data_IF_906228504189
#
_entry.id   IF_906228504189
#
_cell.length_a   1.000
_cell.length_b   1.000
_cell.length_c   1.000
_cell.angle_alpha   90.00
_cell.angle_beta   90.00
_cell.angle_gamma   90.00
#
_symmetry.space_group_name_H-M   'P 1'
#
loop_
_entity.id
_entity.type
_entity.pdbx_description
1 polymer ?
#
# COMPACT_ATOMS: atom_id res chain seq x y z
N UNK A 1 13.00 -21.94 -0.17
CA UNK A 1 14.36 -21.22 0.17
C UNK A 1 15.28 -21.16 -1.32
N UNK A 2 15.51 -22.28 -1.52
CA UNK A 2 16.70 -22.74 -2.44
C UNK A 2 16.67 -22.26 -3.99
N UNK A 3 15.17 -22.33 -4.43
CA UNK A 3 15.00 -21.96 -5.94
C UNK A 3 14.43 -20.21 -5.51
N UNK A 4 14.63 -19.76 -4.25
CA UNK A 4 14.40 -18.17 -4.67
C UNK A 4 15.69 -17.19 -4.34
N UNK A 5 16.97 -18.13 -3.77
CA UNK A 5 18.03 -17.74 -4.04
C UNK A 5 18.64 -17.62 -5.49
N UNK A 6 17.64 -18.44 -6.19
CA UNK A 6 18.45 -18.73 -7.80
C UNK A 6 17.85 -17.65 -8.78
N UNK A 7 16.62 -17.36 -8.57
CA UNK A 7 16.51 -16.45 -9.43
C UNK A 7 16.83 -14.82 -8.97
N UNK A 8 17.32 -14.47 -7.63
CA UNK A 8 17.71 -13.27 -6.95
C UNK A 8 19.46 -13.63 -7.64
N UNK A 9 19.89 -14.42 -7.58
CA UNK A 9 21.24 -14.70 -8.20
C UNK A 9 21.40 -13.99 -9.63
N UNK A 10 20.14 -14.73 -10.38
CA UNK A 10 20.31 -14.36 -12.01
C UNK A 10 19.52 -13.01 -12.36
N UNK A 11 18.83 -12.57 -11.39
CA UNK A 11 18.21 -10.64 -11.49
C UNK A 11 19.51 -9.87 -11.32
N UNK A 12 20.54 -10.42 -10.18
CA UNK A 12 22.21 -9.79 -10.15
C UNK A 12 22.42 -9.78 -11.00
N UNK A 13 22.77 -11.01 -11.54
CA UNK A 13 23.41 -11.89 -12.76
C UNK A 13 23.39 -10.29 -14.18
N UNK A 14 21.88 -10.49 -14.45
CA UNK A 14 21.53 -9.70 -15.46
C UNK A 14 22.29 -8.21 -14.87
N UNK A 15 21.76 -7.82 -13.61
CA UNK A 15 22.19 -6.46 -13.45
C UNK A 15 23.56 -6.22 -13.71
N UNK A 16 24.49 -6.66 -13.36
CA UNK A 16 26.16 -6.95 -13.56
C UNK A 16 25.78 -6.98 -14.93
N UNK A 17 25.62 -7.92 -16.42
CA UNK A 17 25.48 -7.70 -17.63
C UNK A 17 25.50 -6.27 -18.18
N UNK A 18 24.51 -5.52 -17.46
CA UNK A 18 24.30 -4.45 -17.79
C UNK A 18 24.95 -3.62 -17.88
N UNK A 19 25.70 -3.55 -16.72
CA UNK A 19 26.31 -2.70 -16.10
C UNK A 19 27.95 -3.04 -17.01
N UNK A 20 28.57 -4.26 -16.79
CA UNK A 20 29.56 -4.20 -17.84
C UNK A 20 29.31 -3.93 -19.07
N UNK A 21 28.20 -3.48 -20.27
CA UNK A 21 28.33 -3.41 -21.13
C UNK A 21 28.05 -1.90 -20.93
N UNK A 22 27.49 -1.42 -19.85
CA UNK A 22 27.50 0.11 -19.74
C UNK A 22 28.70 0.59 -19.48
N UNK A 23 30.14 0.31 -18.95
CA UNK A 23 31.05 0.72 -18.54
C UNK A 23 32.37 0.23 -19.69
N UNK A 24 31.89 -0.44 -20.57
CA UNK A 24 32.79 -1.13 -21.75
C UNK A 24 33.44 -2.70 -21.48
N UNK A 25 33.31 -3.10 -20.76
CA UNK A 25 33.75 -4.34 -19.94
C UNK A 25 32.83 -6.12 -20.23
N UNK A 26 31.95 -5.83 -21.38
CA UNK A 26 31.49 -7.06 -22.09
C UNK A 26 32.47 -8.12 -22.01
N UNK A 27 31.54 -9.37 -21.72
CA UNK A 27 32.34 -10.54 -22.32
C UNK A 27 31.57 -11.43 -23.50
N UNK A 28 32.19 -12.10 -24.50
CA UNK A 28 31.22 -12.64 -26.09
C UNK A 28 30.29 -13.35 -25.09
N UNK A 29 30.53 -14.04 -24.42
CA UNK A 29 29.05 -14.73 -23.70
C UNK A 29 27.87 -14.02 -22.70
N UNK A 30 28.25 -12.71 -22.59
CA UNK A 30 27.24 -11.96 -22.25
C UNK A 30 25.92 -11.39 -23.03
N UNK A 31 26.31 -11.43 -24.26
CA UNK A 31 24.77 -11.23 -25.27
C UNK A 31 24.03 -12.87 -24.95
N UNK A 32 24.54 -14.16 -24.78
CA UNK A 32 23.77 -15.21 -24.90
C UNK A 32 22.75 -15.13 -22.99
N UNK A 33 24.13 -14.76 -22.56
CA UNK A 33 23.11 -14.66 -20.91
C UNK A 33 22.22 -13.76 -20.73
N UNK A 34 22.35 -13.02 -21.23
CA UNK A 34 21.40 -11.67 -21.07
C UNK A 34 20.23 -12.10 -21.73
N UNK A 35 20.15 -12.41 -22.94
CA UNK A 35 19.01 -12.80 -23.83
C UNK A 35 18.19 -14.54 -22.68
N UNK A 36 18.92 -15.55 -21.96
CA UNK A 36 18.50 -16.28 -21.32
C UNK A 36 17.89 -15.89 -20.05
N UNK A 37 18.58 -14.90 -19.40
CA UNK A 37 18.42 -14.26 -17.98
C UNK A 37 17.04 -13.28 -18.32
N UNK A 38 16.64 -12.57 -19.28
CA UNK A 38 15.87 -11.62 -19.49
C UNK A 38 14.44 -12.74 -19.95
N UNK A 39 15.01 -14.00 -20.39
CA UNK A 39 13.85 -14.56 -20.77
C UNK A 39 12.81 -15.28 -19.14
N UNK A 40 13.65 -15.72 -18.56
CA UNK A 40 13.54 -16.20 -17.09
C UNK A 40 12.60 -15.23 -16.39
N UNK A 41 13.23 -13.98 -16.15
CA UNK A 41 11.98 -12.77 -15.98
C UNK A 41 10.49 -12.32 -16.34
N UNK A 42 10.65 -11.84 -18.22
CA UNK A 42 9.50 -11.67 -18.91
C UNK A 42 8.73 -12.76 -18.87
N UNK A 43 8.98 -14.19 -18.94
CA UNK A 43 7.92 -15.37 -19.10
C UNK A 43 7.00 -15.12 -17.88
N UNK A 44 7.07 -14.77 -16.57
CA UNK A 44 6.45 -14.63 -15.25
C UNK A 44 5.66 -13.31 -15.02
N UNK A 45 4.56 -13.22 -15.49
CA UNK A 45 3.93 -11.76 -15.20
C UNK A 45 4.78 -10.54 -14.21
N UNK A 46 4.29 -11.32 -13.24
CA UNK A 46 5.05 -10.43 -11.70
C UNK A 46 6.16 -10.01 -12.05
N UNK A 47 7.49 -10.60 -12.22
CA UNK A 47 8.32 -10.67 -12.30
C UNK A 47 9.14 -9.21 -13.58
N UNK A 48 8.21 -9.78 -14.76
CA UNK A 48 8.18 -8.68 -15.84
C UNK A 48 7.66 -7.16 -15.32
N UNK A 49 6.70 -7.32 -14.75
CA UNK A 49 6.22 -6.16 -14.37
C UNK A 49 7.15 -5.16 -13.30
N UNK A 50 7.94 -5.91 -12.91
CA UNK A 50 9.23 -5.38 -12.19
C UNK A 50 10.77 -5.06 -12.40
N UNK A 51 10.31 -5.29 -13.62
CA UNK A 51 11.95 -5.61 -14.26
C UNK A 51 12.05 -3.90 -15.06
N UNK A 52 13.25 -3.10 -14.93
CA UNK A 52 13.63 -1.99 -15.56
C UNK A 52 12.80 -1.65 -17.23
N UNK A 53 12.93 -1.01 -17.43
CA UNK A 53 11.99 -1.24 -18.88
C UNK A 53 12.81 -1.22 -19.96
N UNK A 54 13.88 -0.87 -19.69
CA UNK A 54 14.88 -0.96 -20.65
C UNK A 54 15.16 -2.78 -20.83
N UNK A 55 14.74 -3.38 -19.93
CA UNK A 55 15.22 -4.99 -19.77
C UNK A 55 13.99 -5.31 -20.72
N UNK A 56 12.93 -4.87 -20.99
CA UNK A 56 11.67 -4.92 -21.85
C UNK A 56 12.12 -4.71 -23.43
N UNK A 57 12.35 -3.52 -23.28
CA UNK A 57 12.70 -3.08 -24.79
C UNK A 57 13.56 -3.19 -25.12
N UNK A 58 14.82 -3.72 -24.99
CA UNK A 58 16.22 -4.07 -25.33
C UNK A 58 16.24 -5.53 -25.14
N UNK A 59 15.69 -6.40 -26.58
CA UNK A 59 15.52 -7.43 -26.51
C UNK A 59 17.15 -8.42 -27.00
N UNK A 60 18.13 -7.56 -27.27
CA UNK A 60 19.38 -8.08 -27.38
C UNK A 60 20.30 -7.32 -26.79
N UNK A 61 21.21 -7.70 -26.02
CA UNK A 61 22.51 -6.86 -24.64
C UNK A 61 22.88 -5.71 -25.79
N UNK A 62 23.14 -5.85 -27.01
CA UNK A 62 23.73 -4.60 -28.36
C UNK A 62 22.43 -3.59 -28.06
N UNK A 63 21.18 -3.69 -28.31
CA UNK A 63 20.46 -2.59 -28.05
C UNK A 63 20.13 -1.87 -27.20
N UNK A 64 20.89 -2.29 -25.70
CA UNK A 64 21.19 -1.23 -24.28
C UNK A 64 21.93 -0.68 -24.54
N UNK A 65 23.32 -0.62 -25.49
CA UNK A 65 24.38 0.10 -25.22
C UNK A 65 24.03 1.32 -25.48
N UNK A 66 23.13 1.60 -27.12
CA UNK A 66 22.99 2.86 -27.48
C UNK A 66 21.99 3.75 -26.74
N UNK A 67 21.52 2.82 -25.65
CA UNK A 67 20.10 3.34 -24.96
C UNK A 67 20.85 4.29 -23.95
N UNK A 68 21.60 3.65 -23.46
CA UNK A 68 22.36 4.00 -22.05
C UNK A 68 23.15 5.22 -22.15
N UNK A 69 24.43 4.88 -23.12
CA UNK A 69 25.12 6.06 -23.63
C UNK A 69 24.33 7.42 -24.37
N UNK A 70 23.27 7.16 -24.82
CA UNK A 70 22.92 8.56 -25.31
C UNK A 70 21.83 9.26 -23.98
N UNK A 71 21.55 8.83 -22.83
CA UNK A 71 21.16 9.13 -21.92
C UNK A 71 22.04 9.79 -20.99
N UNK A 72 23.47 9.29 -20.13
CA UNK A 72 24.36 9.18 -19.61
C UNK A 72 25.82 9.58 -20.25
N UNK A 73 26.40 10.87 -19.64
CA UNK A 73 27.62 11.21 -19.92
C UNK A 73 28.80 10.01 -18.79
N UNK A 74 28.76 9.96 -18.19
CA UNK A 74 29.58 9.22 -16.99
C UNK A 74 29.66 7.74 -16.89
N UNK A 75 29.88 6.90 -16.58
CA UNK A 75 29.92 5.66 -16.01
C UNK A 75 29.15 5.95 -14.41
N UNK A 76 29.55 6.75 -13.76
CA UNK A 76 29.13 6.57 -12.23
C UNK A 76 27.99 6.65 -12.23
N UNK A 77 26.95 7.56 -13.49
CA UNK A 77 25.71 7.86 -13.39
C UNK A 77 24.72 6.53 -13.88
N UNK A 78 25.63 5.83 -14.98
CA UNK A 78 24.91 4.71 -15.60
C UNK A 78 24.92 3.58 -14.60
N UNK A 79 25.90 3.51 -13.95
CA UNK A 79 25.86 2.61 -12.67
C UNK A 79 24.69 2.53 -11.55
N UNK A 80 25.05 4.27 -11.34
CA UNK A 80 23.42 4.18 -10.44
C UNK A 80 22.29 4.44 -11.15
N UNK A 81 22.04 4.74 -12.44
CA UNK A 81 21.06 4.48 -12.71
C UNK A 81 20.40 2.69 -12.72
N UNK A 82 21.47 2.11 -13.39
CA UNK A 82 20.72 0.51 -13.26
C UNK A 82 20.75 0.10 -12.01
N UNK A 83 21.45 -0.20 -10.95
CA UNK A 83 21.62 0.16 -9.58
C UNK A 83 20.06 0.63 -9.13
N UNK A 84 19.42 1.42 -9.23
CA UNK A 84 18.41 2.03 -8.85
C UNK A 84 17.19 1.23 -9.32
N UNK A 85 16.83 1.29 -10.85
CA UNK A 85 15.82 0.69 -11.74
C UNK A 85 15.96 -1.19 -11.41
N UNK A 86 17.09 -1.46 -10.72
CA UNK A 86 16.65 -3.06 -10.38
C UNK A 86 16.17 -3.17 -9.27
N UNK A 87 16.18 -2.00 -8.66
CA UNK A 87 15.69 -2.68 -6.65
C UNK A 87 14.16 -2.88 -6.41
N UNK A 88 13.55 -2.62 -7.31
CA UNK A 88 12.11 -3.53 -7.29
C UNK A 88 12.20 -4.60 -7.74
N UNK A 89 12.59 -5.15 -8.39
CA UNK A 89 12.93 -7.16 -8.80
C UNK A 89 13.64 -7.32 -7.18
N UNK A 90 14.61 -6.78 -7.44
CA UNK A 90 15.67 -7.19 -6.24
C UNK A 90 15.50 -7.56 -4.91
N UNK A 91 14.11 -6.38 -4.27
CA UNK A 91 13.88 -6.43 -3.07
C UNK A 91 12.48 -7.30 -3.30
N UNK A 92 12.08 -7.59 -4.26
CA UNK A 92 10.78 -8.70 -4.31
C UNK A 92 11.71 -10.50 -4.38
N UNK A 93 12.81 -10.37 -4.78
CA UNK A 93 13.33 -11.58 -4.79
C UNK A 93 14.21 -11.95 -3.68
N UNK A 94 14.31 -10.85 -3.03
CA UNK A 94 14.86 -10.86 -1.32
C UNK A 94 14.23 -11.20 -0.60
N UNK A 95 12.63 -11.65 -1.12
CA UNK A 95 11.72 -11.39 -0.01
C UNK A 95 10.58 -10.80 0.59
N UNK A 96 11.14 -9.42 0.35
CA UNK A 96 10.11 -8.03 0.14
C UNK A 96 9.18 -8.17 -0.55
N UNK A 97 8.33 -9.16 -0.76
CA UNK A 97 6.95 -9.17 -0.79
C UNK A 97 5.60 -8.02 -0.29
N UNK A 98 5.71 -7.91 0.49
CA UNK A 98 5.34 -6.81 1.21
C UNK A 98 5.85 -5.86 0.46
N UNK A 99 6.59 -4.88 0.35
CA UNK A 99 6.97 -3.77 -0.75
C UNK A 99 6.21 -3.98 -1.93
N UNK A 100 5.81 -4.90 -2.28
CA UNK A 100 5.10 -4.89 -3.76
C UNK A 100 3.25 -4.45 -3.24
N UNK A 101 2.96 -5.47 -1.95
CA UNK A 101 1.70 -5.03 -2.14
C UNK A 101 1.63 -3.26 -1.03
N UNK A 102 2.80 -2.88 -0.76
CA UNK A 102 2.78 -1.64 -0.35
C UNK A 102 2.34 -0.38 -1.24
N UNK A 103 3.05 -0.75 -2.48
CA UNK A 103 2.78 0.13 -3.80
C UNK A 103 1.84 0.17 -4.28
N UNK A 104 1.34 -1.17 -4.27
CA UNK A 104 -0.56 -0.91 -4.91
C UNK A 104 -1.11 0.03 -4.15
N UNK A 105 -0.96 -0.58 -2.69
CA UNK A 105 -1.80 0.74 -1.85
C UNK A 105 -1.32 1.80 -2.00
N UNK A 106 -0.26 2.15 -1.95
CA UNK A 106 0.35 3.77 -1.88
C UNK A 106 0.20 4.07 -3.47
N UNK A 107 -0.12 3.27 -4.31
CA UNK A 107 -0.66 4.18 -5.75
C UNK A 107 -2.36 4.20 -5.62
N UNK A 108 -2.92 3.80 -4.72
CA UNK A 108 -4.02 4.01 -4.84
C UNK A 108 -4.85 5.37 -3.42
N UNK A 109 -3.23 4.95 -2.61
CA UNK A 109 -4.02 6.11 -1.68
C UNK A 109 -3.25 7.48 -2.19
N UNK A 110 -2.02 7.34 -2.91
CA UNK A 110 -1.95 8.47 -3.61
C UNK A 110 -2.95 9.50 -4.57
N UNK A 111 -3.70 8.77 -5.45
CA UNK A 111 -4.91 8.98 -6.06
C UNK A 111 -5.68 10.57 -5.08
N UNK A 112 -5.92 10.56 -3.84
CA UNK A 112 -6.21 10.89 -3.00
C UNK A 112 -5.74 11.68 -2.56
N UNK A 113 -5.99 12.94 -3.25
CA UNK A 113 -4.78 14.03 -2.83
C UNK A 113 -5.35 15.06 -1.60
N UNK A 114 -4.57 14.17 -0.41
CA UNK A 114 -4.91 14.67 0.84
C UNK A 114 -3.17 14.30 1.28
N UNK A 115 -2.16 15.60 2.09
CA UNK A 115 -1.07 15.51 2.01
C UNK A 115 -1.30 14.83 3.76
N UNK A 116 -2.34 14.92 4.64
CA UNK A 116 -2.41 14.07 6.05
C UNK A 116 -2.28 12.57 5.66
N UNK A 117 -2.98 12.64 4.47
CA UNK A 117 -3.64 10.54 4.12
C UNK A 117 -2.15 10.02 4.28
N UNK A 118 -0.96 10.46 3.04
CA UNK A 118 0.11 10.21 2.49
C UNK A 118 0.87 10.08 3.68
N UNK A 119 0.91 11.53 3.94
CA UNK A 119 2.15 11.52 5.44
C UNK A 119 2.05 10.21 6.56
N UNK A 120 0.51 10.03 6.83
CA UNK A 120 0.25 9.01 7.56
C UNK A 120 0.28 7.48 7.35
N UNK A 121 0.40 6.86 6.01
CA UNK A 121 0.22 5.60 5.29
C UNK A 121 2.11 5.73 5.16
N UNK A 122 2.83 6.56 4.60
CA UNK A 122 4.29 6.33 4.59
C UNK A 122 4.72 6.32 6.34
N UNK A 123 4.56 7.44 7.16
CA UNK A 123 4.72 6.89 8.55
C UNK A 123 4.34 5.56 9.27
N UNK A 124 3.42 4.90 8.63
CA UNK A 124 2.89 3.65 9.16
C UNK A 124 3.94 2.77 8.81
N UNK A 125 4.64 2.54 7.17
CA UNK A 125 5.63 2.10 6.90
C UNK A 125 6.69 1.93 7.57
N UNK A 126 6.96 3.41 7.67
CA UNK A 126 8.69 3.76 8.31
C UNK A 126 8.23 3.07 9.81
N UNK A 127 7.89 3.19 10.03
CA UNK A 127 7.79 1.90 11.59
C UNK A 127 7.53 1.05 12.08
N UNK A 128 6.79 -0.24 10.80
CA UNK A 128 6.68 -1.05 10.88
C UNK A 128 7.69 -1.70 11.63
N UNK A 129 8.93 -2.13 11.83
CA UNK A 129 9.84 -2.54 12.37
C UNK A 129 10.13 -1.93 13.39
N UNK A 130 11.05 -1.07 13.53
CA UNK A 130 11.65 -0.10 14.41
C UNK A 130 10.43 0.50 15.37
N UNK A 131 9.34 0.36 15.24
CA UNK A 131 8.31 1.11 16.23
C UNK A 131 6.57 0.70 15.88
N UNK A 132 6.81 -1.00 16.03
CA UNK A 132 5.55 -1.32 15.65
C UNK A 132 4.71 -0.50 16.16
N UNK A 133 4.45 0.01 17.45
CA UNK A 133 2.97 0.73 18.14
C UNK A 133 2.94 1.57 17.57
N UNK A 134 3.74 2.35 17.38
CA UNK A 134 3.87 3.86 16.46
C UNK A 134 3.24 4.06 15.04
N UNK A 135 3.70 2.47 14.43
CA UNK A 135 3.31 2.16 13.21
C UNK A 135 1.56 1.54 13.53
N UNK A 136 0.86 0.88 14.10
CA UNK A 136 -0.51 0.57 14.99
C UNK A 136 -1.23 2.14 14.78
N UNK A 137 -0.36 2.88 15.14
CA UNK A 137 -1.38 4.16 15.64
C UNK A 137 -1.22 5.00 14.55
N UNK A 138 -0.10 4.89 13.50
CA UNK A 138 -0.27 5.51 12.02
C UNK A 138 -1.28 5.01 11.27
N UNK A 139 -1.28 3.64 10.89
CA UNK A 139 -1.95 3.01 10.43
C UNK A 139 -3.67 3.28 10.76
N UNK A 140 -3.89 3.59 12.10
CA UNK A 140 -5.61 4.15 13.11
C UNK A 140 -5.38 5.32 11.97
N UNK A 141 -4.63 5.96 12.42
CA UNK A 141 -4.81 7.76 12.25
C UNK A 141 -4.88 8.36 9.82
N UNK A 142 -4.39 6.87 9.82
CA UNK A 142 -4.90 6.82 8.29
C UNK A 142 -6.45 6.73 7.63
N UNK A 143 -6.72 5.45 8.52
CA UNK A 143 -8.13 5.62 8.27
C UNK A 143 -9.04 6.32 8.87
N UNK A 144 -8.44 7.18 10.10
CA UNK A 144 -9.78 8.25 10.20
C UNK A 144 -9.44 9.78 9.55
N UNK A 145 -8.17 9.33 9.37
CA UNK A 145 -8.02 11.24 8.11
C UNK A 145 -8.74 10.57 6.69
N UNK A 146 -8.38 9.21 6.17
CA UNK A 146 -9.53 8.71 4.64
C UNK A 146 -10.72 9.10 5.27
N UNK A 147 -11.23 8.63 6.23
CA UNK A 147 -12.83 8.73 6.49
C UNK A 147 -13.13 10.50 6.57
N UNK A 148 -12.52 10.75 7.34
CA UNK A 148 -12.72 12.69 7.85
C UNK A 148 -12.92 13.55 6.24
N UNK A 149 -11.51 12.95 5.04
CA UNK A 149 -11.47 13.72 4.48
C UNK A 149 -12.99 13.31 3.01
N UNK A 150 -13.23 11.90 2.98
CA UNK A 150 -14.43 11.66 2.17
C UNK A 150 -15.64 12.36 2.85
N UNK A 151 -15.94 12.24 3.94
CA UNK A 151 -17.02 13.15 4.67
C UNK A 151 -16.99 14.79 4.18
N UNK A 152 -15.82 15.14 4.43
CA UNK A 152 -15.40 16.74 3.64
C UNK A 152 -15.79 16.54 2.12
N UNK A 153 -15.09 15.85 1.38
CA UNK A 153 -15.58 15.65 0.21
C UNK A 153 -17.16 15.78 -0.58
N UNK A 154 -17.72 15.08 0.67
CA UNK A 154 -18.96 14.79 0.14
C UNK A 154 -20.46 15.81 0.86
N UNK A 155 -19.87 17.01 1.52
CA UNK A 155 -19.88 18.09 2.40
C UNK A 155 -21.25 17.29 3.74
N UNK A 156 -20.55 15.96 4.33
CA UNK A 156 -21.14 15.59 5.38
C UNK A 156 -20.23 16.13 6.47
N UNK A 157 -21.47 16.44 7.81
CA UNK A 157 -20.86 16.85 8.88
C UNK A 157 -20.32 15.65 9.81
N UNK A 158 -19.78 15.54 10.66
CA UNK A 158 -19.46 14.99 11.77
C UNK A 158 -18.70 15.84 12.69
N UNK A 159 -18.62 15.30 14.25
CA UNK A 159 -18.04 16.03 15.14
C UNK A 159 -16.97 15.27 15.43
N UNK A 160 -15.80 16.05 15.55
CA UNK A 160 -14.59 16.47 15.68
C UNK A 160 -13.68 15.13 16.82
N UNK A 161 -14.35 15.12 17.63
CA UNK A 161 -14.60 13.98 18.47
C UNK A 161 -15.13 12.67 18.49
N UNK A 162 -15.88 12.63 17.07
CA UNK A 162 -16.61 11.08 16.40
C UNK A 162 -15.32 10.23 16.74
N UNK A 163 -15.47 9.11 17.29
CA UNK A 163 -14.82 7.61 17.42
C UNK A 163 -14.74 7.06 15.78
N UNK A 164 -13.70 6.18 15.79
CA UNK A 164 -13.68 5.67 14.30
C UNK A 164 -14.60 5.01 14.21
N UNK A 165 -15.48 4.02 15.31
CA UNK A 165 -16.23 3.32 14.85
C UNK A 165 -17.33 4.36 14.11
N UNK A 166 -17.71 5.06 14.61
CA UNK A 166 -19.10 5.74 14.63
C UNK A 166 -18.28 6.93 12.90
N UNK A 167 -17.05 6.89 12.76
CA UNK A 167 -16.59 7.60 11.30
C UNK A 167 -16.33 6.86 10.54
N UNK A 168 -16.34 5.39 10.91
CA UNK A 168 -15.87 4.62 9.78
C UNK A 168 -17.84 4.15 9.39
N UNK A 169 -18.75 3.79 9.81
CA UNK A 169 -19.87 3.61 9.86
C UNK A 169 -21.10 4.42 8.68
N UNK A 170 -20.32 5.90 9.17
CA UNK A 170 -20.70 7.51 8.48
C UNK A 170 -20.62 7.66 7.18
N UNK A 171 -19.02 7.48 6.97
CA UNK A 171 -18.30 7.20 6.00
C UNK A 171 -19.03 6.29 4.72
N UNK A 172 -18.90 4.88 5.18
CA UNK A 172 -19.70 4.04 4.44
C UNK A 172 -20.58 4.22 4.26
N UNK A 173 -22.00 4.86 4.94
CA UNK A 173 -23.14 5.34 4.71
C UNK A 173 -22.89 6.24 3.31
N UNK A 174 -22.11 7.00 3.41
CA UNK A 174 -22.43 7.92 2.76
C UNK A 174 -22.22 7.64 1.18
N UNK A 175 -20.81 6.58 0.92
CA UNK A 175 -20.79 5.91 -0.24
C UNK A 175 -21.60 5.14 -0.63
N UNK A 176 -22.66 5.07 -0.08
CA UNK A 176 -23.95 4.16 -0.77
C UNK A 176 -23.43 2.16 -0.63
N UNK A 177 -22.40 2.27 0.67
CA UNK A 177 -22.26 0.89 0.72
C UNK A 177 -23.29 0.42 1.60
N UNK A 178 -24.69 0.89 1.53
CA UNK A 178 -25.60 0.77 2.63
C UNK A 178 -26.84 0.27 2.21
N UNK A 179 -27.39 -0.38 3.21
CA UNK A 179 -28.43 -1.90 2.94
C UNK A 179 -29.01 -1.57 1.56
N UNK A 180 -29.86 -0.82 0.75
CA UNK A 180 -30.87 -0.38 -0.02
C UNK A 180 -30.91 -0.66 -0.54
N UNK A 181 -30.29 -1.42 -1.39
CA UNK A 181 -30.36 -1.82 -3.33
C UNK A 181 -29.33 -2.84 -3.95
N UNK A 182 -29.70 -4.22 -3.02
CA UNK A 182 -28.70 -4.87 -3.68
C UNK A 182 -27.06 -5.49 -2.84
N UNK A 183 -27.30 -6.96 -2.17
CA UNK A 183 -26.08 -7.94 -2.21
C UNK A 183 -25.70 -7.30 -0.73
N UNK A 184 -26.69 -6.71 -0.12
CA UNK A 184 -25.69 -6.06 1.00
C UNK A 184 -25.76 -6.63 2.60
N UNK A 185 -25.65 -8.32 2.06
CA UNK A 185 -25.61 -8.66 4.10
C UNK A 185 -24.04 -9.60 4.48
N UNK A 186 -23.40 -9.32 2.87
CA UNK A 186 -21.56 -9.61 3.03
C UNK A 186 -20.52 -8.93 3.22
N UNK A 187 -21.20 -8.20 2.06
CA UNK A 187 -19.78 -6.66 1.83
C UNK A 187 -20.26 -6.00 3.17
N UNK A 188 -21.28 -5.57 4.06
CA UNK A 188 -21.89 -4.90 5.10
C UNK A 188 -21.30 -5.95 6.37
N UNK A 189 -20.86 -7.30 6.66
CA UNK A 189 -20.84 -8.50 7.44
C UNK A 189 -18.56 -8.21 7.16
N UNK A 190 -18.12 -8.23 6.27
CA UNK A 190 -17.05 -7.83 6.02
C UNK A 190 -16.34 -6.44 6.51
N UNK A 191 -16.99 -5.78 6.06
CA UNK A 191 -16.64 -4.21 6.40
C UNK A 191 -17.17 -3.86 8.29
N UNK A 192 -18.07 -4.63 8.86
CA UNK A 192 -18.20 -5.14 10.43
C UNK A 192 -17.21 -5.71 11.02
N UNK A 193 -16.36 -6.48 10.26
CA UNK A 193 -15.58 -7.47 10.24
C UNK A 193 -14.24 -6.56 10.64
N UNK A 194 -13.52 -5.97 9.51
CA UNK A 194 -12.94 -4.54 9.49
C UNK A 194 -13.00 -4.04 10.77
N UNK A 195 -13.97 -3.37 10.68
CA UNK A 195 -14.36 -2.47 11.72
C UNK A 195 -14.03 -2.95 13.41
N UNK A 196 -14.25 -4.19 13.70
CA UNK A 196 -13.83 -4.78 14.62
C UNK A 196 -12.69 -4.88 15.05
N UNK A 197 -11.67 -5.82 14.01
CA UNK A 197 -10.53 -5.81 13.83
C UNK A 197 -9.97 -4.42 14.00
N UNK A 198 -10.13 -3.50 13.87
CA UNK A 198 -9.67 -2.35 14.11
C UNK A 198 -9.89 -1.57 15.60
N UNK A 199 -11.03 -2.09 15.88
CA UNK A 199 -11.38 -1.92 17.14
C UNK A 199 -10.59 -2.09 18.02
N UNK A 200 -10.38 -3.81 17.58
CA UNK A 200 -9.24 -4.71 19.01
C UNK A 200 -8.01 -3.90 18.83
N UNK A 201 -7.24 -3.45 17.90
CA UNK A 201 -5.94 -3.06 17.57
C UNK A 201 -6.01 -1.68 18.55
N UNK A 202 -7.09 -0.46 18.01
CA UNK A 202 -6.97 0.78 19.06
C UNK A 202 -7.18 0.15 20.63
N UNK A 203 -8.19 -0.71 20.76
CA UNK A 203 -8.29 -1.49 22.14
C UNK A 203 -6.95 -2.18 22.66
N UNK A 204 -6.23 -2.27 22.20
CA UNK A 204 -4.76 -2.83 22.01
C UNK A 204 -3.83 -2.15 22.64
N UNK A 205 -3.53 -0.79 21.50
CA UNK A 205 -2.63 0.51 22.30
C UNK A 205 -3.19 1.17 23.48
N UNK A 206 -4.48 0.92 23.50
CA UNK A 206 -4.48 1.84 25.20
C UNK A 206 -4.57 0.72 26.85
N UNK A 207 -4.58 -0.61 26.42
CA UNK A 207 -3.75 -1.57 27.54
C UNK A 207 -2.13 -1.54 27.16
N UNK A 208 -1.90 -1.45 26.10
CA UNK A 208 -0.20 -1.74 26.21
C UNK A 208 0.29 -0.29 26.83
N UNK A 209 -0.17 1.30 26.25
CA UNK A 209 0.25 2.38 27.23
C UNK A 209 -0.19 2.54 28.27
N UNK A 210 -1.22 1.36 29.35
CA UNK A 210 -1.40 1.16 30.45
C UNK A 210 -0.43 0.44 31.07
N UNK A 211 0.45 -0.58 30.19
CA UNK A 211 1.29 -1.34 30.60
C UNK A 211 2.46 -1.01 30.45
N UNK A 212 3.42 0.12 29.78
CA UNK A 212 4.02 1.07 30.39
C UNK A 212 4.38 1.64 31.26
N UNK A 213 3.34 1.68 32.58
CA UNK A 213 3.64 2.35 33.26
C UNK A 213 3.65 1.14 34.54
N UNK A 214 3.55 -0.29 34.21
CA UNK A 214 3.45 -1.20 35.34
C UNK A 214 5.40 -1.76 34.91
N UNK A 215 5.89 -2.14 36.10
CA UNK A 215 7.57 -2.55 36.39
C UNK A 215 7.21 -4.07 35.70
N UNK A 216 7.63 -5.04 34.86
CA UNK A 216 7.73 -6.35 34.25
C UNK A 216 5.92 -6.74 33.83
N UNK A 217 6.07 -7.54 32.61
CA UNK A 217 4.85 -7.76 32.01
C UNK A 217 3.68 -7.48 31.48
N UNK A 218 3.94 -6.44 30.65
CA UNK A 218 2.94 -6.11 29.43
C UNK A 218 3.59 -6.44 28.72
N UNK A 219 2.31 -6.72 27.54
CA UNK A 219 1.86 -7.32 26.52
C UNK A 219 2.91 -6.50 25.03
N UNK A 220 3.91 -6.87 24.25
CA UNK A 220 4.41 -6.29 23.72
C UNK A 220 3.93 -6.44 22.06
N UNK A 221 3.71 -5.61 21.40
CA UNK A 221 3.28 -5.36 20.37
C UNK A 221 4.24 -5.41 19.25
N UNK A 222 4.87 -6.91 18.14
CA UNK A 222 5.35 -7.41 17.61
C UNK A 222 5.17 -6.89 16.40
N UNK A 223 6.69 -6.92 15.45
CA UNK A 223 6.28 -6.51 13.74
C UNK A 223 5.27 -7.40 13.33
N UNK A 224 4.88 -8.49 13.27
CA UNK A 224 3.59 -9.19 12.40
C UNK A 224 2.77 -8.53 13.13
N UNK A 225 1.87 -7.99 14.29
CA UNK A 225 0.97 -7.14 14.81
C UNK A 225 0.88 -5.86 13.82
N UNK A 226 2.17 -5.51 13.89
CA UNK A 226 1.97 -3.82 13.02
C UNK A 226 2.15 -4.31 11.41
N UNK A 227 2.63 -4.74 10.88
CA UNK A 227 2.14 -5.22 9.36
C UNK A 227 0.61 -6.00 8.96
N UNK A 228 -0.21 -6.60 10.07
CA UNK A 228 -1.49 -7.08 9.90
C UNK A 228 -2.11 -5.39 9.98
N UNK A 229 -1.93 -5.09 11.17
CA UNK A 229 -2.67 -3.60 11.37
C UNK A 229 -2.32 -2.51 9.91
N UNK A 230 -1.12 -2.61 9.64
CA UNK A 230 -1.06 -1.48 8.46
C UNK A 230 -1.19 -2.32 6.91
N UNK A 231 -1.33 -3.68 6.66
CA UNK A 231 -1.94 -4.00 5.43
C UNK A 231 -3.71 -4.03 5.47
N UNK A 232 -4.35 -4.21 6.46
CA UNK A 232 -6.23 -3.83 6.63
C UNK A 232 -6.30 -2.13 6.91
N UNK A 233 -5.47 -1.50 7.04
CA UNK A 233 -5.68 -0.32 7.21
C UNK A 233 -5.46 0.25 5.48
N UNK A 234 -4.51 0.28 5.22
CA UNK A 234 -3.84 0.35 3.89
C UNK A 234 -5.06 -0.30 3.01
N UNK A 235 -5.40 -1.41 2.76
CA UNK A 235 -6.27 -2.21 1.87
C UNK A 235 -7.61 -1.66 1.88
N UNK A 236 -8.18 -1.60 3.41
CA UNK A 236 -9.20 -0.17 3.87
C UNK A 236 -9.45 0.38 3.12
N UNK A 237 -8.20 1.46 3.37
CA UNK A 237 -8.32 2.76 2.85
C UNK A 237 -8.48 2.94 1.59
N UNK A 238 -7.88 2.13 0.48
CA UNK A 238 -7.47 2.06 -0.88
C UNK A 238 -9.07 1.48 -1.41
N UNK A 239 -9.44 0.67 -0.82
CA UNK A 239 -11.23 0.41 -1.26
C UNK A 239 -12.03 1.87 -1.10
N UNK A 240 -12.05 2.28 0.46
CA UNK A 240 -13.36 3.31 0.25
C UNK A 240 -12.63 4.62 -0.35
N UNK A 241 -11.38 4.90 -1.17
CA UNK A 241 -10.83 5.59 -2.18
C UNK A 241 -11.36 5.72 -3.44
N UNK A 242 -11.22 4.35 -3.75
CA UNK A 242 -11.55 3.95 -4.81
C UNK A 242 -13.39 4.14 -5.53
N UNK A 243 -13.65 3.10 -4.41
CA UNK A 243 -15.13 3.75 -3.95
C UNK A 243 -15.73 5.15 -4.37
N UNK A 244 -15.18 5.82 -3.54
CA UNK A 244 -15.70 7.64 -3.39
C UNK A 244 -15.31 7.89 -4.93
N UNK A 245 -14.30 7.62 -5.48
CA UNK A 245 -13.69 8.08 -6.97
C UNK A 245 -14.83 7.76 -7.93
N UNK A 246 -14.96 6.18 -7.69
CA UNK A 246 -15.92 5.71 -8.56
C UNK A 246 -17.56 5.79 -8.42
N UNK A 247 -18.08 6.35 -7.65
CA UNK A 247 -19.44 6.63 -7.01
C UNK A 247 -20.22 8.45 -6.57
N UNK A 248 -19.76 8.68 -7.48
CA UNK A 248 -20.47 10.52 -7.85
C UNK A 248 -21.43 10.80 -6.49
N UNK A 249 -20.88 12.29 -5.91
CA UNK A 249 -21.78 12.12 -4.34
C UNK A 249 -23.14 12.46 -4.99
N UNK A 250 -24.29 11.78 -4.23
CA UNK A 250 -25.62 11.95 -4.28
C UNK A 250 -26.05 13.48 -3.66
N UNK A 251 -26.32 14.11 -4.56
CA UNK A 251 -27.13 15.61 -4.62
C UNK A 251 -28.29 15.37 -4.03
N UNK A 252 -28.62 15.25 -2.69
CA UNK A 252 -29.97 14.75 -2.23
C UNK A 252 -29.90 14.36 -0.27
N UNK A 253 -30.28 15.07 0.42
CA UNK A 253 -31.38 15.35 1.24
C UNK A 253 -31.46 13.80 2.15
N UNK A 254 -30.59 13.66 3.25
CA UNK A 254 -30.55 13.02 4.82
C UNK A 254 -31.34 13.96 5.05
N UNK A 255 -32.71 14.18 5.51
CA UNK A 255 -33.46 14.40 6.38
C UNK A 255 -34.19 13.26 7.28
N UNK A 256 -33.11 13.72 8.51
CA UNK A 256 -33.94 12.55 9.38
C UNK A 256 -35.14 12.67 9.86
N UNK A 257 -35.91 11.90 9.62
CA UNK A 257 -36.85 11.53 9.96
C UNK A 257 -37.27 11.21 11.82
N UNK A 258 -37.39 12.68 12.21
CA UNK A 258 -37.86 12.68 13.77
C UNK A 258 -39.35 11.92 13.57
N UNK A 259 -39.78 11.09 13.55
CA UNK A 259 -41.82 10.92 13.77
C UNK A 259 -42.03 11.77 15.13
N UNK A 260 -42.57 12.83 14.96
CA UNK A 260 -43.70 13.49 16.50
C UNK A 260 -44.89 12.89 16.10
N UNK A 261 -44.94 11.94 17.14
CA UNK A 261 -46.34 11.35 17.24
C UNK A 261 -46.92 11.95 18.16
N UNK A 262 -47.95 12.75 18.10
CA UNK A 262 -48.31 13.76 18.76
C UNK A 262 -49.61 12.91 20.27
N UNK A 263 -49.34 13.44 21.64
CA UNK A 263 -50.38 13.22 21.94
C UNK A 263 -51.69 13.82 21.50
N UNK A 264 -52.99 12.73 21.48
CA UNK A 264 -54.12 13.23 21.70
C UNK A 264 -54.70 12.39 23.42
N UNK A 265 -55.27 13.68 23.98
CA UNK A 265 -55.86 13.65 25.13
C UNK A 265 -57.36 13.53 25.07
N UNK A 266 -58.21 12.77 24.72
CA UNK A 266 -59.93 12.67 25.11
C UNK A 266 -60.19 11.65 25.76
#
# INVERSE_FOLDING_TARGET
MLMQNDQFNQAMELRMILTRIATGEDTKEDGEKYKFLREVFVSNTFTKALLPDFVITCRLLNDFWPYIKRRFSTYADRREFIREEFEPILAYLEGDKLFMHDSIISDSIGKFDCDTVIYMWNKALDRREADPDGAITAARSLLESVCKQILVERNISYDDSIDLPKLFKTTTRSLNLAPERHIESIIKQILSGIQNTIHGFASLRNKISDAHGKPKGGYKVNKRHAEFAINIAGSTSSFLIQTHLEVPAVVGVFTDNKAVATKQRT
#
